data_IF_044752028876
#
_entry.id   IF_044752028876
#
_cell.length_a   1.000
_cell.length_b   1.000
_cell.length_c   1.000
_cell.angle_alpha   90.00
_cell.angle_beta   90.00
_cell.angle_gamma   90.00
#
_symmetry.space_group_name_H-M   'P 1'
#
loop_
_entity.id
_entity.type
_entity.pdbx_description
1 polymer ?
#
# COMPACT_ATOMS: atom_id res chain seq x y z
N UNK A 1 12.87 -28.44 -7.64
CA UNK A 1 12.29 -27.36 -7.43
C UNK A 1 12.44 -27.04 -5.86
N UNK A 2 13.70 -26.19 -5.43
CA UNK A 2 13.55 -25.44 -4.19
C UNK A 2 12.35 -24.51 -4.01
N UNK A 3 12.05 -25.15 -2.77
CA UNK A 3 10.37 -24.57 -2.06
C UNK A 3 10.80 -23.80 -1.37
N UNK A 4 11.21 -22.51 -1.56
CA UNK A 4 11.41 -21.12 -1.18
C UNK A 4 10.10 -20.72 -0.64
N UNK A 5 9.79 -21.18 0.41
CA UNK A 5 8.64 -19.76 0.82
C UNK A 5 9.63 -18.61 1.05
N UNK A 6 8.88 -17.89 0.18
CA UNK A 6 9.10 -16.31 0.87
C UNK A 6 8.68 -15.83 1.86
N UNK A 7 9.91 -14.89 3.03
CA UNK A 7 10.06 -14.59 4.15
C UNK A 7 8.09 -14.57 4.58
N UNK A 8 7.78 -13.62 3.80
CA UNK A 8 6.47 -12.61 4.14
C UNK A 8 5.18 -13.61 3.26
N UNK A 9 5.06 -14.64 2.98
CA UNK A 9 4.48 -15.73 2.99
C UNK A 9 4.35 -16.74 4.15
N UNK A 10 4.99 -16.68 4.99
CA UNK A 10 4.59 -17.31 6.04
C UNK A 10 3.90 -16.40 7.06
N UNK A 11 2.59 -17.28 7.32
CA UNK A 11 1.67 -16.44 7.72
C UNK A 11 1.98 -15.83 9.41
N UNK A 12 2.88 -16.28 10.13
CA UNK A 12 2.94 -15.77 11.89
C UNK A 12 4.13 -14.56 10.96
N UNK A 13 4.87 -14.67 10.28
CA UNK A 13 5.41 -13.46 9.49
C UNK A 13 4.49 -12.04 9.52
N UNK A 14 3.34 -12.42 8.44
CA UNK A 14 2.44 -11.86 7.64
C UNK A 14 1.19 -11.19 8.65
N UNK A 15 1.22 -12.35 10.11
CA UNK A 15 0.36 -11.58 11.07
C UNK A 15 1.12 -10.35 12.08
N UNK A 16 1.80 -10.30 12.07
CA UNK A 16 3.21 -9.51 12.83
C UNK A 16 3.18 -8.61 11.77
N UNK A 17 3.66 -8.31 10.99
CA UNK A 17 3.56 -7.68 10.00
C UNK A 17 2.19 -6.41 9.53
N UNK A 18 1.35 -6.95 9.42
CA UNK A 18 0.14 -6.56 9.94
C UNK A 18 -0.08 -5.75 10.66
N UNK A 19 -0.25 -6.70 12.29
CA UNK A 19 -0.04 -5.98 13.60
C UNK A 19 0.50 -4.35 13.77
N UNK A 20 1.79 -4.32 13.41
CA UNK A 20 2.96 -3.35 13.42
C UNK A 20 2.29 -2.41 12.39
N UNK A 21 1.38 -2.18 11.15
CA UNK A 21 1.30 -1.96 10.28
C UNK A 21 -0.07 -1.21 10.81
N UNK A 22 -1.10 -1.88 11.80
CA UNK A 22 -2.45 -1.18 11.93
C UNK A 22 -2.09 -0.05 13.38
N UNK A 23 -0.49 0.12 13.88
CA UNK A 23 -0.35 1.23 14.75
C UNK A 23 -0.58 2.05 13.99
N UNK A 24 -0.86 3.79 15.09
CA UNK A 24 -1.05 5.25 14.54
C UNK A 24 -0.17 5.82 13.87
N UNK A 25 1.28 5.31 14.67
CA UNK A 25 2.18 5.98 14.30
C UNK A 25 3.23 4.88 12.93
N UNK A 26 2.27 4.49 12.34
CA UNK A 26 3.46 3.63 11.82
C UNK A 26 4.52 4.34 10.77
N UNK A 27 5.79 3.69 10.50
CA UNK A 27 6.13 4.77 9.40
C UNK A 27 5.70 4.99 8.17
N UNK A 28 5.30 3.86 7.51
CA UNK A 28 4.82 4.25 6.15
C UNK A 28 3.78 4.96 6.44
N UNK A 29 2.84 5.83 7.26
CA UNK A 29 1.96 6.70 7.37
C UNK A 29 2.74 7.73 7.81
N UNK A 30 3.13 7.84 8.50
CA UNK A 30 3.91 8.91 8.98
C UNK A 30 5.36 9.47 8.42
N UNK A 31 5.98 8.85 7.67
CA UNK A 31 6.99 8.96 6.94
C UNK A 31 6.87 9.09 5.55
N UNK A 32 6.74 7.78 5.17
CA UNK A 32 6.84 6.83 3.90
C UNK A 32 5.66 7.63 3.02
N UNK A 33 5.03 7.95 3.06
CA UNK A 33 3.55 7.94 2.73
C UNK A 33 3.62 9.71 2.14
N UNK A 34 3.62 11.09 2.74
CA UNK A 34 3.74 12.03 2.40
C UNK A 34 4.81 11.98 1.21
N UNK A 35 6.47 11.50 1.48
CA UNK A 35 7.17 11.62 0.24
C UNK A 35 6.86 11.02 -0.98
N UNK A 36 6.31 10.00 -0.86
CA UNK A 36 5.62 9.00 -2.12
C UNK A 36 4.92 10.05 -2.81
N UNK A 37 3.67 10.76 -1.56
CA UNK A 37 2.93 11.61 -2.38
C UNK A 37 3.88 13.05 -2.87
N UNK A 38 4.47 13.67 -2.46
CA UNK A 38 5.34 14.61 -3.03
C UNK A 38 5.88 14.16 -4.29
N UNK A 39 6.63 12.83 -4.62
CA UNK A 39 6.99 12.04 -5.47
C UNK A 39 6.57 11.82 -6.77
N UNK A 40 4.90 11.35 -6.33
CA UNK A 40 4.08 11.04 -7.08
C UNK A 40 2.98 12.37 -7.83
N UNK A 41 3.20 13.61 -7.15
CA UNK A 41 2.91 14.61 -8.01
C UNK A 41 1.05 15.17 -7.66
N UNK A 42 0.45 15.47 -8.68
CA UNK A 42 -1.18 15.00 -9.11
C UNK A 42 -1.60 14.09 -9.22
N UNK A 43 -2.24 13.76 -8.43
CA UNK A 43 -3.48 12.82 -8.96
C UNK A 43 -4.45 12.46 -9.73
N UNK A 44 -5.02 13.88 -10.00
CA UNK A 44 -6.23 14.15 -10.50
C UNK A 44 -6.01 13.91 -12.51
N UNK A 45 -7.26 12.94 -12.71
CA UNK A 45 -7.20 12.36 -13.79
C UNK A 45 -6.05 11.23 -13.97
N UNK A 46 -5.44 10.41 -13.39
CA UNK A 46 -4.19 9.42 -13.71
C UNK A 46 -5.25 8.08 -13.12
N UNK A 47 -4.81 7.42 -14.31
CA UNK A 47 -5.50 5.73 -14.17
C UNK A 47 -4.02 5.27 -12.90
N UNK A 48 -4.57 4.58 -11.93
CA UNK A 48 -3.64 4.08 -10.77
C UNK A 48 -3.62 2.74 -10.69
N UNK A 49 -2.35 2.00 -10.83
CA UNK A 49 -2.43 0.96 -10.44
C UNK A 49 -1.78 0.74 -9.26
N UNK A 50 -2.47 -0.21 -8.22
CA UNK A 50 -1.54 -0.11 -6.83
C UNK A 50 -1.20 -1.85 -6.58
N UNK A 51 0.06 -2.07 -6.64
CA UNK A 51 0.79 -3.42 -6.31
C UNK A 51 1.03 -3.59 -4.71
N UNK A 52 0.29 -4.31 -4.32
CA UNK A 52 0.31 -4.78 -2.88
C UNK A 52 -0.56 -3.78 -2.02
N UNK A 53 -2.23 -3.47 -2.24
CA UNK A 53 -2.62 -2.54 -1.72
C UNK A 53 -2.92 -2.74 -0.20
N UNK A 54 -2.71 -4.09 0.01
CA UNK A 54 -3.13 -4.37 1.15
C UNK A 54 -4.91 -4.03 1.28
N UNK A 55 -5.49 -3.08 2.27
CA UNK A 55 -6.74 -2.83 2.54
C UNK A 55 -7.27 -1.52 1.56
N UNK A 56 -6.14 -1.11 0.52
CA UNK A 56 -7.06 -0.25 -0.31
C UNK A 56 -7.10 1.47 0.01
N UNK A 57 -6.56 1.07 1.17
CA UNK A 57 -7.03 2.57 1.81
C UNK A 57 -6.46 4.20 0.92
N UNK A 58 -5.44 3.77 0.26
CA UNK A 58 -4.94 4.78 -0.63
C UNK A 58 -5.77 4.99 -1.83
N UNK A 59 -5.98 4.26 -2.40
CA UNK A 59 -6.74 4.40 -3.24
C UNK A 59 -8.28 5.08 -3.44
N UNK A 60 -8.86 4.87 -2.26
CA UNK A 60 -9.75 5.95 -1.49
C UNK A 60 -9.90 7.26 -1.49
N UNK A 61 -8.24 7.61 -0.69
CA UNK A 61 -7.93 8.81 -1.03
C UNK A 61 -7.63 9.17 -2.17
N UNK A 62 -6.31 8.88 -3.28
CA UNK A 62 -6.76 8.76 -4.20
C UNK A 62 -7.45 9.30 -5.25
N UNK A 63 -8.79 8.55 -5.36
CA UNK A 63 -9.92 8.72 -5.87
C UNK A 63 -10.67 10.02 -5.28
N UNK A 64 -10.23 10.72 -4.15
CA UNK A 64 -10.69 11.75 -3.39
C UNK A 64 -10.13 12.85 -4.01
N UNK A 65 -8.45 12.57 -4.17
CA UNK A 65 -8.13 13.49 -4.78
C UNK A 65 -8.13 13.74 -6.38
N UNK A 66 -8.87 13.06 -7.23
CA UNK A 66 -9.48 13.50 -8.42
C UNK A 66 -8.97 12.44 -9.07
N UNK A 67 -7.93 11.30 -8.89
CA UNK A 67 -7.67 9.99 -9.66
C UNK A 67 -9.21 9.71 -10.43
N UNK A 68 -8.58 9.40 -12.28
CA UNK A 68 -9.93 8.90 -12.63
C UNK A 68 -10.08 7.41 -12.50
N UNK A 69 -9.28 6.63 -12.25
CA UNK A 69 -9.80 5.30 -12.07
C UNK A 69 -8.30 4.77 -10.88
N UNK A 70 -8.49 3.69 -10.48
CA UNK A 70 -7.93 2.88 -9.02
C UNK A 70 -7.85 1.74 -9.19
N UNK A 71 -7.14 0.67 -9.41
CA UNK A 71 -7.01 -0.65 -9.25
C UNK A 71 -6.30 -1.18 -8.27
N UNK A 72 -6.24 -2.00 -7.05
CA UNK A 72 -5.71 -2.65 -6.14
C UNK A 72 -5.42 -3.62 -6.58
N UNK A 73 -4.02 -4.31 -6.32
CA UNK A 73 -3.91 -5.73 -6.58
C UNK A 73 -3.01 -6.36 -4.77
N UNK A 74 -3.75 -7.26 -4.33
CA UNK A 74 -3.15 -7.59 -3.04
C UNK A 74 -3.57 -8.86 -3.28
N UNK A 75 -2.12 -10.27 -2.67
CA UNK A 75 -2.10 -11.44 -2.77
C UNK A 75 -3.15 -12.16 -1.63
#
# INVERSE_FOLDING_TARGET
MSNHEEFYDNPDVRAKYIARRTQCDNPNDTLERPIFLELAGNLNQLDIIDLGCGDASFGKEALLQGARSYIGIEK
#
